data_IF_781115915597
#
_entry.id   IF_781115915597
#
_cell.length_a   1.000
_cell.length_b   1.000
_cell.length_c   1.000
_cell.angle_alpha   90.00
_cell.angle_beta   90.00
_cell.angle_gamma   90.00
#
_symmetry.space_group_name_H-M   'P 1'
#
loop_
_entity.id
_entity.type
_entity.pdbx_description
1 polymer ?
#
# COMPACT_ATOMS: atom_id res chain seq x y z
N UNK A 1 -22.36 -9.60 2.92
CA UNK A 1 -21.51 -10.00 3.95
C UNK A 1 -20.89 -8.79 4.53
N UNK A 2 -21.53 -7.39 3.70
CA UNK A 2 -20.89 -5.77 3.70
C UNK A 2 -22.64 -5.10 3.83
N UNK A 3 -23.36 -5.85 4.52
CA UNK A 3 -24.91 -5.06 4.46
C UNK A 3 -24.83 -3.46 5.73
N UNK A 4 -24.25 -4.19 6.80
CA UNK A 4 -24.22 -3.53 8.08
C UNK A 4 -23.40 -2.50 7.73
N UNK A 5 -22.18 -2.46 7.18
CA UNK A 5 -21.17 -1.31 7.37
C UNK A 5 -22.20 -0.57 5.80
N UNK A 6 -22.44 -0.56 4.81
CA UNK A 6 -23.46 -0.10 3.84
C UNK A 6 -24.29 0.65 4.53
N UNK A 7 -25.36 0.00 5.33
CA UNK A 7 -25.75 0.53 6.10
C UNK A 7 -25.70 1.58 7.11
N UNK A 8 -24.57 1.61 7.35
CA UNK A 8 -24.51 2.88 8.64
C UNK A 8 -23.48 3.80 7.54
N UNK A 9 -23.21 3.41 6.42
CA UNK A 9 -22.37 4.68 5.49
C UNK A 9 -24.05 5.00 4.96
N UNK A 10 -25.07 4.61 4.38
CA UNK A 10 -26.29 5.39 4.24
C UNK A 10 -26.84 6.29 5.45
N UNK A 11 -27.21 5.72 6.49
CA UNK A 11 -27.39 6.60 7.64
C UNK A 11 -26.37 8.01 7.51
N UNK A 12 -25.06 7.72 7.35
CA UNK A 12 -24.35 8.47 7.38
C UNK A 12 -24.45 10.00 6.35
N UNK A 13 -25.07 9.20 5.01
CA UNK A 13 -24.81 9.78 3.89
C UNK A 13 -26.37 11.29 4.41
N UNK A 14 -27.58 10.58 4.40
CA UNK A 14 -28.83 11.13 5.62
C UNK A 14 -28.16 12.28 6.35
N UNK A 15 -27.26 12.38 6.94
CA UNK A 15 -26.89 12.70 8.41
C UNK A 15 -26.43 13.68 7.59
N UNK A 16 -25.72 13.61 6.35
CA UNK A 16 -25.26 15.42 6.08
C UNK A 16 -26.02 15.41 4.83
N UNK A 17 -26.85 15.23 4.48
CA UNK A 17 -27.83 15.75 3.58
C UNK A 17 -28.91 16.57 5.11
N UNK A 18 -29.15 16.23 5.68
CA UNK A 18 -29.94 16.50 7.16
C UNK A 18 -29.31 18.14 7.81
N UNK A 19 -27.65 18.11 8.07
CA UNK A 19 -27.09 18.84 8.36
C UNK A 19 -27.35 20.28 7.06
N UNK A 20 -27.77 20.00 6.22
CA UNK A 20 -27.42 20.91 4.70
C UNK A 20 -25.79 20.58 4.07
N UNK A 21 -25.24 20.30 4.36
CA UNK A 21 -23.85 20.32 4.06
C UNK A 21 -23.71 20.44 2.64
N UNK A 22 -24.54 19.74 1.98
CA UNK A 22 -25.27 19.39 0.25
C UNK A 22 -26.48 19.18 0.22
N UNK A 23 -26.95 19.65 -1.17
CA UNK A 23 -28.06 19.07 -1.61
C UNK A 23 -28.36 17.74 -2.16
N UNK A 24 -29.30 16.87 -1.85
CA UNK A 24 -29.62 15.75 -2.53
C UNK A 24 -29.28 15.37 -3.43
N UNK A 25 -29.35 16.34 -4.46
CA UNK A 25 -28.95 16.23 -6.20
C UNK A 25 -27.66 16.38 -6.67
N UNK A 26 -27.26 17.20 -5.53
CA UNK A 26 -25.52 17.43 -5.74
C UNK A 26 -24.93 16.20 -5.12
N UNK A 27 -25.21 15.38 -3.93
CA UNK A 27 -24.41 14.36 -3.80
C UNK A 27 -24.05 13.17 -3.88
N UNK A 28 -23.31 13.31 -4.86
CA UNK A 28 -22.77 12.44 -6.19
C UNK A 28 -21.35 11.74 -5.64
N UNK A 29 -21.57 10.79 -5.63
CA UNK A 29 -20.32 9.78 -5.42
C UNK A 29 -19.36 8.94 -5.84
N UNK A 30 -19.30 7.54 -5.68
CA UNK A 30 -18.24 6.54 -6.37
C UNK A 30 -19.29 5.52 -6.02
N UNK A 31 -19.22 4.69 -6.97
CA UNK A 31 -20.09 3.31 -7.25
C UNK A 31 -20.05 2.64 -5.58
N UNK A 32 -18.97 3.04 -5.14
CA UNK A 32 -18.99 2.16 -3.36
C UNK A 32 -19.34 3.57 -2.42
N UNK A 33 -19.94 4.83 -2.93
CA UNK A 33 -20.32 5.50 -1.68
C UNK A 33 -19.51 6.64 -1.07
N UNK A 34 -17.99 6.80 -2.21
CA UNK A 34 -17.11 7.71 -1.40
C UNK A 34 -17.87 9.04 -2.04
N UNK A 35 -17.39 9.97 -1.13
CA UNK A 35 -17.95 11.69 -1.11
C UNK A 35 -16.89 12.39 -1.97
N UNK A 36 -17.39 13.60 -2.73
CA UNK A 36 -16.25 14.63 -3.13
C UNK A 36 -14.99 14.61 -3.85
N UNK A 37 -14.09 15.59 -3.91
CA UNK A 37 -12.85 15.62 -4.51
C UNK A 37 -11.92 14.50 -3.59
N UNK A 38 -12.30 14.45 -2.23
CA UNK A 38 -11.08 13.89 -0.98
C UNK A 38 -11.79 12.12 -1.23
N UNK A 39 -12.70 11.61 -1.73
CA UNK A 39 -13.41 10.06 -1.82
C UNK A 39 -13.24 10.03 -0.13
N UNK A 40 -14.35 10.55 0.40
CA UNK A 40 -14.42 10.33 2.03
C UNK A 40 -15.91 9.45 1.93
N UNK A 41 -15.87 8.10 2.36
CA UNK A 41 -17.05 7.57 3.07
C UNK A 41 -18.03 8.33 3.87
N UNK A 42 -19.28 8.50 3.41
CA UNK A 42 -20.19 9.27 4.46
C UNK A 42 -19.92 9.63 6.22
N UNK A 43 -19.32 8.37 6.98
CA UNK A 43 -19.00 8.61 7.97
C UNK A 43 -17.49 8.62 8.18
N UNK A 44 -16.49 8.76 7.05
CA UNK A 44 -15.52 9.27 7.41
C UNK A 44 -16.07 11.18 7.27
N UNK A 45 -16.74 11.45 6.01
CA UNK A 45 -16.80 13.34 6.23
C UNK A 45 -17.44 13.24 7.51
N UNK A 46 -18.52 12.77 8.30
CA UNK A 46 -18.90 13.35 9.24
C UNK A 46 -18.11 13.44 10.29
N UNK A 47 -16.89 12.77 10.82
CA UNK A 47 -15.83 12.64 11.59
C UNK A 47 -14.37 13.64 11.16
N UNK A 48 -14.62 13.76 9.99
CA UNK A 48 -13.32 14.52 9.87
C UNK A 48 -13.37 15.86 8.68
N UNK A 49 -14.46 15.89 7.95
CA UNK A 49 -14.96 17.00 7.06
C UNK A 49 -15.19 18.05 8.30
N UNK A 50 -13.93 19.19 7.31
CA UNK A 50 -13.85 20.89 8.11
C UNK A 50 -14.58 21.68 6.85
N UNK A 51 -15.10 23.11 7.43
CA UNK A 51 -15.06 24.10 6.51
C UNK A 51 -14.10 24.60 6.53
N UNK A 52 -13.22 24.68 5.31
CA UNK A 52 -11.75 25.29 5.24
C UNK A 52 -11.84 26.69 4.75
N UNK A 53 -13.60 27.21 4.08
CA UNK A 53 -13.22 28.92 3.56
C UNK A 53 -14.40 29.22 4.49
N UNK A 54 -14.87 28.98 4.85
CA UNK A 54 -15.47 29.55 6.60
C UNK A 54 -16.98 29.90 6.06
N UNK A 55 -18.08 29.78 5.38
CA UNK A 55 -18.71 29.75 4.41
C UNK A 55 -19.89 28.98 5.60
N UNK A 56 -20.07 28.10 6.44
CA UNK A 56 -20.49 27.45 6.99
C UNK A 56 -21.02 26.29 6.67
N UNK A 57 -20.73 25.18 5.84
CA UNK A 57 -20.73 24.02 5.00
C UNK A 57 -19.62 23.36 4.83
N UNK A 58 -19.79 21.86 4.54
CA UNK A 58 -18.45 21.53 4.31
C UNK A 58 -18.71 20.64 3.24
N UNK A 59 -18.29 21.60 2.05
CA UNK A 59 -18.80 21.15 0.43
C UNK A 59 -17.74 20.68 0.08
N UNK A 60 -17.32 19.32 0.05
CA UNK A 60 -16.51 18.57 -0.46
C UNK A 60 -16.65 18.34 -1.81
N UNK A 61 -17.36 18.99 -2.63
CA UNK A 61 -17.88 18.79 -4.12
C UNK A 61 -17.22 19.90 -4.55
N UNK A 62 -18.06 20.95 -4.14
CA UNK A 62 -17.55 22.22 -4.78
C UNK A 62 -16.51 23.50 -4.75
N UNK A 63 -16.79 23.17 -3.21
CA UNK A 63 -15.48 24.10 -2.54
C UNK A 63 -13.68 23.15 -2.24
N UNK A 64 -13.13 23.19 -2.92
CA UNK A 64 -11.24 23.22 -2.88
C UNK A 64 -10.79 23.18 -1.52
N UNK A 65 -11.03 24.68 -1.08
CA UNK A 65 -10.64 24.89 0.58
C UNK A 65 -11.02 23.58 1.43
N UNK A 66 -12.37 23.60 1.16
CA UNK A 66 -12.78 22.68 2.33
C UNK A 66 -12.80 20.97 2.02
N UNK A 67 -12.28 21.01 0.63
CA UNK A 67 -11.31 19.42 0.43
C UNK A 67 -10.37 19.25 0.95
N UNK A 68 -9.46 20.47 0.72
CA UNK A 68 -7.72 20.53 1.38
C UNK A 68 -7.71 20.20 2.50
N UNK A 69 -8.69 21.04 3.17
CA UNK A 69 -8.58 21.77 4.42
C UNK A 69 -8.74 20.30 5.55
N UNK A 70 -10.00 19.22 4.92
CA UNK A 70 -10.46 18.44 5.57
C UNK A 70 -9.71 17.19 5.00
N UNK A 71 -8.70 16.89 4.30
CA UNK A 71 -7.68 15.75 3.87
C UNK A 71 -7.01 16.30 4.68
N UNK A 72 -6.13 17.49 4.83
CA UNK A 72 -5.64 17.45 5.77
C UNK A 72 -5.61 17.52 7.20
N UNK A 73 -7.21 17.47 8.06
CA UNK A 73 -7.77 17.44 8.95
C UNK A 73 -7.24 16.31 8.89
N UNK A 74 -8.08 14.89 8.11
CA UNK A 74 -8.22 13.84 8.24
C UNK A 74 -6.91 12.99 8.68
N UNK A 75 -5.29 13.65 8.01
CA UNK A 75 -3.69 12.89 7.92
C UNK A 75 -3.70 13.14 9.37
N UNK A 76 -3.90 14.42 10.05
CA UNK A 76 -3.68 15.31 11.32
C UNK A 76 -4.34 14.06 11.92
N UNK A 77 -5.39 13.71 12.26
CA UNK A 77 -6.03 13.22 13.04
C UNK A 77 -6.07 11.49 12.78
N UNK A 78 -5.54 11.12 12.07
CA UNK A 78 -4.59 9.68 11.69
C UNK A 78 -2.96 10.07 12.08
N UNK A 79 -2.48 10.72 12.43
CA UNK A 79 -1.28 11.02 13.12
C UNK A 79 -0.28 11.32 12.61
N UNK A 80 -0.29 12.12 11.40
CA UNK A 80 0.72 12.67 10.61
C UNK A 80 1.60 13.42 11.41
N UNK A 81 3.02 13.33 11.05
CA UNK A 81 4.09 13.98 11.88
C UNK A 81 4.47 15.04 10.69
N UNK A 82 4.44 16.50 11.31
CA UNK A 82 5.17 17.49 10.91
C UNK A 82 6.89 17.24 10.35
N UNK A 83 6.95 17.67 9.45
CA UNK A 83 8.83 17.20 8.77
C UNK A 83 9.18 16.11 8.51
N UNK A 84 8.13 15.21 9.43
CA UNK A 84 8.89 13.87 8.67
C UNK A 84 8.29 13.60 7.36
N UNK A 85 8.67 12.78 6.26
CA UNK A 85 8.82 12.61 4.91
C UNK A 85 7.79 11.45 5.27
N UNK A 86 7.39 11.29 4.50
CA UNK A 86 6.24 9.47 3.92
C UNK A 86 7.20 8.31 3.95
N UNK A 87 8.52 8.84 3.28
CA UNK A 87 9.35 7.46 2.72
C UNK A 87 10.95 8.13 1.77
N UNK A 88 11.39 7.32 1.43
CA UNK A 88 12.49 7.84 0.23
C UNK A 88 12.63 6.34 -0.43
N UNK A 89 12.99 6.49 -1.84
CA UNK A 89 13.86 5.39 -2.72
C UNK A 89 14.69 5.29 -2.07
N UNK A 90 15.49 4.10 -1.94
CA UNK A 90 16.81 3.69 -1.70
C UNK A 90 17.23 2.53 -2.58
N UNK A 91 18.88 2.16 -2.94
CA UNK A 91 19.04 1.30 -3.63
C UNK A 91 19.93 0.00 -1.96
N UNK A 92 19.90 -0.67 -2.35
CA UNK A 92 19.86 -2.20 -1.93
C UNK A 92 21.23 -3.03 -2.04
N UNK A 93 21.95 -3.55 -0.89
CA UNK A 93 23.50 -3.96 -1.73
C UNK A 93 23.29 -5.41 -2.53
N UNK A 94 23.75 -5.71 -3.15
CA UNK A 94 23.64 -6.96 -4.55
C UNK A 94 22.86 -8.70 -3.81
N UNK A 95 24.09 -8.43 -2.13
CA UNK A 95 23.60 -9.97 -1.83
C UNK A 95 22.52 -9.32 -0.58
N UNK A 96 21.34 -8.65 -0.88
CA UNK A 96 20.92 -8.44 0.13
C UNK A 96 20.04 -9.42 0.59
N UNK A 97 19.70 -9.60 1.83
CA UNK A 97 18.12 -10.51 2.42
C UNK A 97 16.79 -9.62 2.74
N UNK A 98 15.86 -10.16 0.88
CA UNK A 98 15.05 -10.07 1.06
C UNK A 98 13.74 -10.04 2.37
N UNK A 99 14.41 -11.39 3.22
CA UNK A 99 13.65 -11.80 4.27
C UNK A 99 13.63 -10.77 4.91
N UNK A 100 13.86 -9.78 4.97
CA UNK A 100 14.07 -8.03 6.02
C UNK A 100 12.70 -6.89 5.64
N UNK A 101 12.85 -7.41 3.96
CA UNK A 101 12.06 -6.17 3.68
C UNK A 101 10.36 -6.47 4.31
N UNK A 102 9.45 -5.68 4.39
CA UNK A 102 7.88 -5.44 4.47
C UNK A 102 7.46 -4.65 5.51
N UNK A 103 6.32 -4.07 5.23
CA UNK A 103 5.64 -3.36 5.80
C UNK A 103 5.66 -3.43 7.26
N UNK A 104 5.86 -4.73 7.83
CA UNK A 104 5.81 -4.84 9.10
C UNK A 104 6.95 -4.82 9.86
N UNK A 105 7.49 -5.40 9.65
CA UNK A 105 9.69 -5.17 9.63
C UNK A 105 10.17 -3.98 9.91
N UNK A 106 9.68 -3.20 11.02
CA UNK A 106 10.44 -2.17 11.40
C UNK A 106 11.83 -2.17 11.82
N UNK A 107 13.00 -1.41 11.73
CA UNK A 107 14.19 -1.04 12.45
C UNK A 107 14.77 0.30 12.40
N UNK A 108 15.36 0.19 12.72
CA UNK A 108 16.09 2.03 13.42
C UNK A 108 16.67 2.12 11.81
N UNK A 109 16.34 3.21 11.43
CA UNK A 109 16.99 3.50 9.95
C UNK A 109 18.77 3.08 10.42
N UNK A 110 19.53 3.40 11.12
CA UNK A 110 20.54 3.60 11.50
C UNK A 110 21.04 1.75 11.01
N UNK A 111 20.42 0.88 11.30
CA UNK A 111 20.37 -0.69 11.01
C UNK A 111 20.37 -0.90 9.81
N UNK A 112 19.32 0.04 8.70
CA UNK A 112 19.22 -0.01 7.50
C UNK A 112 20.85 0.09 6.39
N UNK A 113 21.35 1.11 7.30
CA UNK A 113 23.02 1.56 6.81
C UNK A 113 23.79 0.95 7.10
N UNK A 114 24.09 0.27 8.46
CA UNK A 114 25.02 -0.78 8.77
C UNK A 114 24.72 -2.17 7.78
N UNK A 115 23.70 -2.24 7.28
CA UNK A 115 23.21 -3.66 6.38
C UNK A 115 23.62 -2.85 4.76
N UNK A 116 24.29 -1.57 4.72
CA UNK A 116 24.67 -1.12 3.33
C UNK A 116 23.42 -0.82 2.43
N UNK A 117 22.32 -0.55 2.71
CA UNK A 117 21.41 0.63 2.58
C UNK A 117 21.83 2.03 1.68
N UNK A 118 21.69 2.38 1.09
CA UNK A 118 22.23 4.04 0.29
C UNK A 118 20.83 4.57 0.24
N UNK A 119 21.28 5.81 -0.29
CA UNK A 119 19.99 6.26 -0.71
C UNK A 119 19.67 6.37 -2.45
N UNK A 120 18.83 6.90 -3.14
CA UNK A 120 18.81 6.17 -4.62
C UNK A 120 20.10 7.03 -5.47
N UNK A 121 21.04 7.87 -4.84
CA UNK A 121 22.19 8.11 -5.72
C UNK A 121 23.66 7.30 -5.49
N UNK A 122 22.74 6.38 -3.92
CA UNK A 122 24.38 5.68 -3.79
C UNK A 122 25.30 6.28 -2.10
N UNK A 123 24.69 7.26 -1.81
CA UNK A 123 25.06 7.79 -0.69
C UNK A 123 24.55 7.67 0.65
N UNK A 124 25.07 7.39 1.97
CA UNK A 124 24.85 7.05 2.80
C UNK A 124 23.65 7.83 3.43
N UNK A 125 23.16 6.99 4.27
CA UNK A 125 21.61 7.46 5.03
C UNK A 125 22.04 8.04 6.06
N UNK A 126 21.52 8.84 6.90
CA UNK A 126 21.91 9.49 8.54
C UNK A 126 21.41 8.64 9.26
N UNK A 127 22.57 8.00 10.38
CA UNK A 127 22.23 6.94 11.03
C UNK A 127 21.21 7.37 11.94
N UNK A 128 20.33 7.41 11.90
CA UNK A 128 19.09 7.91 12.74
C UNK A 128 18.53 6.68 13.59
N UNK A 129 17.79 6.85 14.55
CA UNK A 129 17.19 6.21 15.58
C UNK A 129 15.51 6.56 14.93
N UNK A 130 15.40 6.02 14.18
CA UNK A 130 13.78 6.29 13.17
C UNK A 130 13.38 5.60 12.79
N UNK A 131 12.14 4.84 13.17
CA UNK A 131 11.41 3.70 12.82
C UNK A 131 11.24 3.74 11.09
N UNK A 132 12.03 2.73 10.25
CA UNK A 132 11.77 2.38 8.98
C UNK A 132 11.30 1.08 8.29
N UNK A 133 10.51 0.71 7.82
CA UNK A 133 10.64 -0.40 7.58
C UNK A 133 10.86 -0.05 5.56
N UNK A 134 11.26 -1.40 5.05
CA UNK A 134 12.11 -1.68 3.58
C UNK A 134 10.24 -2.31 2.99
N UNK A 135 10.24 -1.24 1.62
CA UNK A 135 9.39 -2.18 0.68
C UNK A 135 9.84 -2.40 -0.63
N UNK A 136 9.83 -3.09 -1.39
CA UNK A 136 10.16 -3.79 -2.89
C UNK A 136 9.08 -3.94 -3.36
N UNK A 137 8.31 -2.86 -4.09
CA UNK A 137 6.60 -3.28 -4.79
C UNK A 137 6.71 -3.84 -5.84
N UNK A 138 7.77 -3.46 -6.03
CA UNK A 138 8.11 -4.29 -7.55
C UNK A 138 9.44 -5.26 -8.08
N UNK A 139 9.48 -6.15 -6.77
CA UNK A 139 10.52 -6.91 -6.64
C UNK A 139 11.73 -6.51 -6.31
N UNK A 140 12.89 -7.07 -6.66
CA UNK A 140 14.22 -7.42 -6.01
C UNK A 140 14.45 -6.02 -7.26
N UNK A 141 14.32 -6.08 -8.66
CA UNK A 141 15.04 -5.45 -10.00
C UNK A 141 13.80 -4.02 -10.00
N UNK A 142 13.24 -4.00 -9.24
CA UNK A 142 12.60 -2.75 -8.89
C UNK A 142 12.96 -1.55 -7.86
N UNK A 143 12.14 -0.23 -7.77
CA UNK A 143 12.35 0.52 -7.03
C UNK A 143 12.33 -0.13 -5.44
N UNK A 144 13.02 0.44 -4.52
CA UNK A 144 12.93 -0.14 -3.00
C UNK A 144 12.96 1.31 -2.38
N UNK A 145 11.76 0.96 -1.84
CA UNK A 145 11.47 2.32 -0.50
C UNK A 145 11.82 2.10 0.86
N UNK A 146 12.75 2.69 1.90
CA UNK A 146 12.62 2.67 3.27
C UNK A 146 11.06 3.67 3.33
N UNK A 147 10.24 2.93 4.53
CA UNK A 147 8.97 3.77 4.67
C UNK A 147 8.74 4.23 6.13
N UNK A 148 8.17 5.54 6.43
CA UNK A 148 8.41 6.05 7.42
C UNK A 148 6.91 5.89 8.32
N UNK A 149 6.54 6.71 9.56
CA UNK A 149 5.07 6.61 10.38
C UNK A 149 4.52 7.28 8.90
N UNK A 150 4.83 8.36 8.40
CA UNK A 150 3.40 9.17 7.63
C UNK A 150 3.14 8.01 5.95
N UNK A 151 3.90 7.21 5.70
CA UNK A 151 3.36 6.14 4.65
C UNK A 151 2.21 5.82 5.84
N UNK A 152 1.94 5.05 6.84
CA UNK A 152 1.01 4.19 7.26
C UNK A 152 0.26 5.44 7.49
N UNK A 153 0.47 6.35 7.77
CA UNK A 153 -0.69 7.51 8.01
C UNK A 153 -1.64 7.50 6.84
N UNK A 154 -0.83 7.69 5.12
CA UNK A 154 -1.60 7.50 4.10
C UNK A 154 -2.20 6.56 3.51
N UNK A 155 -1.62 5.11 4.25
CA UNK A 155 -2.47 4.00 4.46
C UNK A 155 -3.47 3.78 4.93
N UNK A 156 -3.88 4.66 5.75
CA UNK A 156 -4.78 4.91 7.01
C UNK A 156 -6.57 5.18 6.10
N UNK A 157 -5.67 6.31 4.92
CA UNK A 157 -6.63 6.35 3.96
C UNK A 157 -7.49 5.28 3.13
N UNK A 158 -6.27 4.83 1.91
CA UNK A 158 -5.91 3.62 1.15
C UNK A 158 -5.55 2.48 1.71
N UNK A 159 -5.51 1.34 1.72
CA UNK A 159 -4.68 -0.03 2.16
C UNK A 159 -3.81 0.27 1.16
N UNK A 160 -4.20 0.51 0.07
CA UNK A 160 -2.95 0.17 -1.14
C UNK A 160 -1.44 0.35 -0.76
N UNK A 161 -0.38 -0.04 -0.48
CA UNK A 161 0.65 0.42 -0.98
C UNK A 161 1.42 1.29 -2.39
N UNK A 162 0.69 0.79 -3.07
CA UNK A 162 0.36 1.45 -4.62
C UNK A 162 0.24 2.88 -4.63
N UNK A 163 -1.02 2.98 -3.92
CA UNK A 163 -1.29 4.34 -3.46
C UNK A 163 -0.70 4.94 -2.73
N UNK A 164 -0.40 4.94 -1.49
CA UNK A 164 0.33 5.22 -0.75
C UNK A 164 1.81 5.76 -1.33
N UNK A 165 2.41 4.86 -2.26
CA UNK A 165 3.60 5.76 -3.09
C UNK A 165 3.39 6.18 -3.91
N UNK A 166 2.52 6.46 -4.62
CA UNK A 166 1.79 7.48 -5.58
C UNK A 166 1.64 8.66 -4.96
N UNK A 167 0.70 8.70 -3.54
CA UNK A 167 0.33 9.79 -3.35
C UNK A 167 1.55 10.71 -2.82
N UNK A 168 2.72 9.62 -1.93
CA UNK A 168 3.57 10.52 -1.48
C UNK A 168 4.68 10.62 -2.53
N UNK A 169 5.11 10.17 -3.61
CA UNK A 169 5.88 10.56 -4.35
C UNK A 169 5.45 11.33 -5.32
N UNK A 170 4.09 11.73 -5.11
CA UNK A 170 3.56 13.06 -6.03
C UNK A 170 3.59 14.17 -5.33
N UNK A 171 3.51 14.43 -3.74
CA UNK A 171 4.01 15.31 -3.28
C UNK A 171 5.27 15.58 -3.04
N UNK A 172 6.28 14.64 -3.00
CA UNK A 172 7.44 14.84 -3.43
C UNK A 172 7.83 15.55 -4.34
N UNK A 173 7.02 15.34 -5.73
CA UNK A 173 7.33 16.16 -7.35
C UNK A 173 6.63 17.29 -6.91
N UNK A 174 5.61 17.45 -6.29
CA UNK A 174 4.86 19.16 -6.06
C UNK A 174 5.86 19.77 -5.77
N UNK A 175 6.70 19.25 -4.30
CA UNK A 175 7.86 20.51 -3.70
C UNK A 175 9.21 19.95 -4.48
N UNK A 176 8.81 19.49 -6.39
CA UNK A 176 10.18 19.74 -6.67
C UNK A 176 10.95 18.68 -6.57
N UNK A 177 10.95 17.26 -6.18
CA UNK A 177 11.73 16.47 -6.36
C UNK A 177 11.82 15.75 -7.74
N UNK A 178 12.87 14.86 -8.04
CA UNK A 178 13.14 14.45 -8.99
C UNK A 178 12.04 13.48 -9.46
N UNK A 179 12.47 12.45 -10.74
CA UNK A 179 11.53 11.11 -10.86
C UNK A 179 12.71 9.90 -9.92
N UNK A 180 11.34 8.42 -10.15
CA UNK A 180 12.31 7.66 -9.48
C UNK A 180 14.19 7.36 -10.12
N UNK A 181 14.72 7.01 -9.26
CA UNK A 181 15.97 6.69 -10.11
C UNK A 181 16.36 5.61 -10.98
N UNK A 182 15.53 4.51 -9.81
CA UNK A 182 15.46 3.34 -10.68
C UNK A 182 14.05 2.99 -11.53
N UNK A 183 14.33 2.60 -12.57
CA UNK A 183 13.23 2.15 -13.47
C UNK A 183 12.25 1.12 -13.03
N UNK A 184 10.68 1.51 -13.15
CA UNK A 184 9.94 0.25 -13.09
C UNK A 184 9.92 -1.21 -14.12
N UNK A 185 9.94 -2.28 -14.00
CA UNK A 185 10.25 -3.42 -14.58
C UNK A 185 8.91 -3.05 -15.43
N UNK A 186 9.14 -3.68 -16.81
CA UNK A 186 8.09 -3.79 -17.76
C UNK A 186 7.44 -5.24 -17.78
N UNK A 187 8.22 -6.20 -17.42
CA UNK A 187 7.83 -7.82 -17.77
C UNK A 187 6.74 -7.98 -16.55
N UNK A 188 6.66 -7.28 -15.41
CA UNK A 188 5.37 -7.72 -14.66
C UNK A 188 4.50 -8.89 -14.95
N UNK A 189 3.78 -10.09 -14.57
CA UNK A 189 3.03 -10.87 -14.77
C UNK A 189 1.56 -10.01 -14.11
N UNK A 190 0.60 -9.90 -15.51
CA UNK A 190 -0.80 -9.50 -15.41
C UNK A 190 -1.39 -10.96 -15.30
N UNK A 191 -2.01 -11.01 -13.90
CA UNK A 191 -3.15 -12.50 -13.31
C UNK A 191 -4.24 -11.46 -13.49
N UNK A 192 -5.17 -12.32 -14.44
CA UNK A 192 -6.86 -12.03 -13.87
C UNK A 192 -6.90 -12.79 -12.10
N UNK A 193 -8.21 -12.08 -11.26
CA UNK A 193 -8.48 -12.71 -10.55
C UNK A 193 -8.32 -14.22 -10.44
N UNK A 194 -9.02 -15.18 -11.27
CA UNK A 194 -9.15 -16.51 -11.39
C UNK A 194 -7.87 -16.81 -11.18
N UNK A 195 -6.79 -16.20 -11.83
CA UNK A 195 -5.26 -17.04 -12.11
C UNK A 195 -4.64 -17.29 -10.81
N UNK A 196 -4.83 -15.58 -9.82
CA UNK A 196 -4.48 -15.61 -8.37
C UNK A 196 -4.98 -15.89 -7.71
N UNK A 197 -6.33 -16.89 -7.30
CA UNK A 197 -7.21 -17.71 -7.02
C UNK A 197 -6.05 -19.21 -7.39
N UNK A 198 -5.58 -19.32 -8.32
CA UNK A 198 -5.57 -20.71 -8.73
C UNK A 198 -3.71 -20.88 -7.90
N UNK A 199 -3.10 -19.65 -7.94
CA UNK A 199 -1.98 -19.79 -7.41
C UNK A 199 -1.91 -19.86 -6.46
N UNK A 200 -2.73 -19.40 -5.37
CA UNK A 200 -3.31 -19.27 -3.62
C UNK A 200 -3.32 -20.86 -3.69
N UNK A 201 -4.40 -21.58 -4.43
CA UNK A 201 -4.34 -22.56 -4.47
C UNK A 201 -3.49 -23.81 -4.24
N UNK A 202 -2.91 -23.44 -5.44
CA UNK A 202 -1.56 -24.44 -5.67
C UNK A 202 -0.18 -23.99 -4.48
N UNK A 203 -0.03 -23.20 -4.21
CA UNK A 203 0.92 -22.32 -2.98
C UNK A 203 -0.14 -23.47 -1.83
N UNK A 204 -1.27 -23.33 -1.53
CA UNK A 204 -1.52 -23.92 -0.24
C UNK A 204 -1.56 -25.85 -0.89
N UNK A 205 -1.59 -26.38 -1.60
CA UNK A 205 -1.18 -27.63 -1.77
C UNK A 205 0.67 -27.86 -1.70
N UNK A 206 1.19 -26.93 -2.10
CA UNK A 206 2.59 -26.95 -1.83
C UNK A 206 2.77 -26.64 -0.38
N UNK A 207 1.89 -26.85 0.31
CA UNK A 207 2.20 -26.24 2.15
C UNK A 207 2.42 -24.73 2.79
N UNK A 208 2.62 -24.20 1.83
CA UNK A 208 2.11 -22.90 2.17
C UNK A 208 1.21 -21.88 2.57
N UNK A 209 1.54 -21.03 3.44
CA UNK A 209 0.36 -20.34 4.35
C UNK A 209 -0.48 -19.24 3.19
N UNK A 210 -1.20 -18.70 2.31
CA UNK A 210 -1.95 -17.64 1.65
C UNK A 210 -3.52 -17.47 2.69
N UNK A 211 -3.55 -17.75 3.38
CA UNK A 211 -4.76 -17.85 3.81
C UNK A 211 -6.44 -18.52 3.04
N UNK A 212 -7.44 -17.97 2.58
CA UNK A 212 -8.13 -18.09 2.18
C UNK A 212 -8.06 -18.21 1.06
N UNK A 213 -7.97 -18.40 -0.36
CA UNK A 213 -7.62 -18.21 -1.31
C UNK A 213 -9.20 -16.98 -1.97
N UNK A 214 -8.97 -15.48 -2.50
CA UNK A 214 -9.45 -14.81 -2.24
C UNK A 214 -9.31 -13.95 -3.61
N UNK A 215 -8.32 -14.27 -4.27
CA UNK A 215 -8.05 -14.02 -5.64
C UNK A 215 -7.04 -12.72 -5.71
N UNK A 216 -6.77 -12.33 -4.52
CA UNK A 216 -5.82 -10.92 -4.09
C UNK A 216 -4.00 -11.32 -4.15
N UNK A 217 -3.30 -10.48 -4.58
CA UNK A 217 -1.97 -10.72 -4.36
C UNK A 217 -1.71 -9.56 -3.21
N UNK A 218 -2.34 -10.29 -1.87
CA UNK A 218 -2.27 -9.80 -0.79
C UNK A 218 -0.56 -9.83 -0.03
N UNK A 219 -0.40 -9.93 1.47
CA UNK A 219 1.00 -9.90 2.10
C UNK A 219 1.05 -11.42 2.43
N UNK A 220 0.12 -11.86 2.63
CA UNK A 220 0.05 -13.96 2.95
C UNK A 220 0.68 -14.12 1.41
N UNK A 221 -0.38 -14.04 0.41
CA UNK A 221 0.07 -14.53 -0.85
C UNK A 221 1.51 -14.29 -0.67
N UNK A 222 1.75 -12.72 -1.03
CA UNK A 222 3.71 -12.67 -0.94
C UNK A 222 4.43 -13.26 0.14
N UNK A 223 3.66 -13.48 1.32
CA UNK A 223 4.69 -14.26 2.71
C UNK A 223 4.93 -15.70 1.20
N UNK A 224 3.68 -15.92 1.44
CA UNK A 224 3.87 -18.18 0.66
C UNK A 224 5.16 -17.69 -0.31
N UNK A 225 4.95 -17.08 -1.31
CA UNK A 225 5.67 -16.73 -2.40
C UNK A 225 7.06 -16.43 -2.22
N UNK A 226 7.10 -15.75 -0.87
CA UNK A 226 8.59 -15.50 -0.58
C UNK A 226 9.47 -16.68 -0.02
N UNK A 227 8.23 -17.66 1.00
CA UNK A 227 9.14 -18.88 1.20
C UNK A 227 9.16 -20.10 0.35
N UNK A 228 8.43 -19.79 -0.97
CA UNK A 228 8.46 -20.95 -2.26
C UNK A 228 9.86 -20.18 -2.68
N UNK A 229 10.60 -19.19 -2.64
CA UNK A 229 11.49 -18.46 -3.39
C UNK A 229 12.80 -18.66 -2.52
N UNK A 230 12.36 -18.78 -1.27
CA UNK A 230 13.90 -19.11 -0.52
C UNK A 230 14.16 -20.70 -0.56
N UNK A 231 12.52 -21.80 -0.24
CA UNK A 231 13.00 -23.11 -0.67
C UNK A 231 13.53 -23.61 -1.90
N UNK A 232 13.65 -22.70 -2.67
CA UNK A 232 13.75 -23.02 -4.43
C UNK A 232 14.75 -22.34 -4.80
N UNK A 233 15.19 -21.60 -3.73
CA UNK A 233 16.88 -21.50 -3.92
C UNK A 233 16.88 -20.24 -4.74
N UNK A 234 15.49 -19.22 -4.98
CA UNK A 234 15.39 -17.90 -5.95
C UNK A 234 15.62 -17.00 -4.83
N UNK A 235 15.29 -15.70 -5.58
CA UNK A 235 15.16 -13.98 -4.49
C UNK A 235 14.16 -14.24 -3.70
N UNK A 236 14.40 -14.61 -2.21
CA UNK A 236 12.97 -14.56 -1.67
C UNK A 236 12.60 -13.11 -1.49
N UNK A 237 12.04 -12.24 -2.64
CA UNK A 237 11.42 -10.83 -2.25
C UNK A 237 9.93 -11.05 -2.55
N UNK A 238 9.02 -12.47 -2.42
CA UNK A 238 8.09 -11.74 -2.55
C UNK A 238 6.92 -11.34 -4.17
N UNK A 239 7.65 -11.11 -4.70
CA UNK A 239 7.07 -10.31 -5.77
C UNK A 239 7.16 -11.58 -6.92
N UNK A 240 5.84 -11.93 -7.68
CA UNK A 240 5.68 -12.82 -8.92
C UNK A 240 5.78 -12.02 -9.82
N UNK A 241 6.85 -12.65 -10.61
CA UNK A 241 7.06 -12.81 -12.06
C UNK A 241 6.87 -13.51 -12.46
N UNK A 242 7.45 -14.06 -14.36
CA UNK A 242 6.98 -14.85 -14.55
C UNK A 242 7.78 -16.16 -14.63
N UNK A 243 9.19 -16.07 -14.43
CA UNK A 243 10.17 -17.31 -13.59
C UNK A 243 9.39 -17.65 -12.04
N UNK A 244 8.80 -17.18 -11.12
CA UNK A 244 8.27 -17.46 -9.82
C UNK A 244 7.17 -18.22 -10.85
N UNK A 245 6.38 -17.51 -11.20
CA UNK A 245 4.56 -17.92 -11.72
C UNK A 245 5.03 -19.77 -12.25
N UNK A 246 5.99 -19.63 -12.97
CA UNK A 246 6.73 -21.26 -14.18
C UNK A 246 6.87 -22.53 -13.08
N UNK A 247 7.82 -21.57 -11.95
CA UNK A 247 8.11 -22.46 -10.83
C UNK A 247 7.41 -23.33 -10.28
N UNK A 248 6.21 -22.43 -9.92
CA UNK A 248 5.18 -22.65 -8.99
C UNK A 248 4.42 -23.75 -9.57
N UNK A 249 4.11 -23.22 -11.21
CA UNK A 249 3.25 -24.59 -11.67
C UNK A 249 4.09 -25.40 -11.47
N UNK A 250 5.30 -25.33 -12.00
CA UNK A 250 6.15 -26.83 -11.66
C UNK A 250 5.88 -27.82 -10.85
N UNK A 251 6.12 -27.13 -9.90
CA UNK A 251 6.30 -27.76 -8.40
C UNK A 251 5.09 -28.48 -8.36
N UNK A 252 3.77 -27.85 -8.71
CA UNK A 252 2.38 -27.97 -8.13
C UNK A 252 1.83 -29.37 -9.48
N UNK A 253 2.20 -29.00 -10.64
CA UNK A 253 2.46 -30.28 -11.03
C UNK A 253 2.86 -31.66 -11.12
N UNK A 254 3.85 -31.84 -10.08
CA UNK A 254 4.40 -32.64 -9.56
C UNK A 254 3.82 -33.82 -8.71
N UNK A 255 3.27 -34.94 -8.62
CA UNK A 255 2.71 -36.00 -7.42
C UNK A 255 2.90 -35.64 -6.18
N UNK A 256 2.42 -35.47 -5.42
CA UNK A 256 2.91 -35.52 -3.68
C UNK A 256 3.35 -36.55 -3.48
N UNK A 257 4.33 -37.14 -4.13
CA UNK A 257 4.78 -38.59 -3.57
C UNK A 257 6.44 -38.18 -3.04
N UNK A 258 7.12 -36.78 -2.72
CA UNK A 258 8.30 -37.23 -1.79
C UNK A 258 7.93 -36.11 -0.48
N UNK A 259 6.61 -36.14 0.27
CA UNK A 259 6.90 -35.69 2.10
C UNK A 259 7.39 -36.42 2.73
N UNK A 260 7.69 -37.38 2.82
CA UNK A 260 8.42 -38.42 3.82
C UNK A 260 9.69 -38.42 3.26
N UNK A 261 10.72 -37.67 3.31
CA UNK A 261 12.30 -38.69 4.05
C UNK A 261 12.97 -37.14 4.32
#
# INVERSE_FOLDING_TARGET
>A
RRSKFFTAELIAALQILDAGDIDADRMVGSWAGALGHVQFMPSTFLRYAVDGDGDGRRDLWGSVPDAMASAGNFLQQLGWEPGLRWGREVRLPKNFDFSLAGRKKQRPLYEWVDLGVTNALGQPLPPLDLPAALIVPAGYDGPAFLTYRNFRVIMGWNRSEYYALAVGHLADRIAGAGTLAQRLPTDGVRLSRAQVKQLQTDLQRLGYDVGKPDGILGPATRGALSQFQQRSGLIADGHLDQELMDAVNAAAAQPAENAER
#
